data_IF_869621199839
#
_entry.id   IF_869621199839
#
_cell.length_a   1.000
_cell.length_b   1.000
_cell.length_c   1.000
_cell.angle_alpha   90.00
_cell.angle_beta   90.00
_cell.angle_gamma   90.00
#
_symmetry.space_group_name_H-M   'P 1'
#
loop_
_entity.id
_entity.type
_entity.pdbx_description
1 polymer ?
#
# COMPACT_ATOMS: atom_id res chain seq x y z
N UNK A 1 5.02 -8.88 -12.16
CA UNK A 1 3.88 -10.20 -11.97
C UNK A 1 2.33 -9.10 -11.75
N UNK A 2 1.88 -10.23 -12.73
CA UNK A 2 0.40 -9.72 -13.21
C UNK A 2 -0.13 -10.52 -11.80
N UNK A 3 -1.34 -9.93 -10.83
CA UNK A 3 -2.52 -10.60 -10.39
C UNK A 3 -3.54 -10.98 -11.05
N UNK A 4 -4.19 -12.22 -10.61
CA UNK A 4 -5.32 -12.64 -11.09
C UNK A 4 -6.25 -11.75 -10.16
N UNK A 5 -8.25 -12.08 -10.58
CA UNK A 5 -8.68 -11.40 -9.84
C UNK A 5 -8.81 -11.71 -8.35
N UNK A 6 -8.57 -13.16 -8.05
CA UNK A 6 -8.78 -13.14 -6.84
C UNK A 6 -7.77 -12.67 -5.50
N UNK A 7 -6.47 -12.48 -6.28
CA UNK A 7 -5.38 -12.32 -6.32
C UNK A 7 -5.31 -10.91 -5.29
N UNK A 8 -6.43 -9.95 -6.72
CA UNK A 8 -6.52 -8.62 -6.37
C UNK A 8 -7.68 -8.37 -5.49
N UNK A 9 -8.52 -9.20 -5.39
CA UNK A 9 -9.59 -8.63 -4.61
C UNK A 9 -8.66 -8.94 -2.94
N UNK A 10 -8.11 -9.85 -2.96
CA UNK A 10 -7.37 -10.58 -1.07
C UNK A 10 -6.50 -8.96 -1.07
N UNK A 11 -6.16 -8.62 -2.35
CA UNK A 11 -4.91 -7.60 -1.85
C UNK A 11 -5.75 -6.22 -1.87
N UNK A 12 -6.77 -5.88 -1.99
CA UNK A 12 -7.35 -5.12 -1.67
C UNK A 12 -7.66 -5.26 -0.14
N UNK A 13 -8.04 -6.23 0.36
CA UNK A 13 -8.92 -6.24 1.64
C UNK A 13 -7.83 -6.13 2.54
N UNK A 14 -6.28 -6.62 2.08
CA UNK A 14 -4.98 -6.04 3.19
C UNK A 14 -4.67 -5.48 2.99
N UNK A 15 -5.17 -4.25 1.85
CA UNK A 15 -4.73 -2.84 2.14
C UNK A 15 -5.83 -2.16 2.70
N UNK A 16 -7.35 -2.44 2.76
CA UNK A 16 -7.88 -1.70 3.45
C UNK A 16 -7.75 -2.18 5.05
N UNK A 17 -7.12 -3.59 5.50
CA UNK A 17 -7.08 -3.78 7.02
C UNK A 17 -5.97 -2.57 7.66
N UNK A 18 -5.08 -2.72 6.73
CA UNK A 18 -3.32 -2.18 7.11
C UNK A 18 -3.94 -0.71 7.58
N UNK A 19 -4.59 -0.13 6.36
CA UNK A 19 -5.19 1.75 6.01
C UNK A 19 -5.84 1.45 7.53
N UNK A 20 -6.59 0.76 8.10
CA UNK A 20 -7.79 1.04 8.96
C UNK A 20 -6.45 0.53 10.45
N UNK A 21 -5.55 -0.23 10.61
CA UNK A 21 -4.67 -0.04 11.18
C UNK A 21 -3.55 0.72 11.85
N UNK A 22 -3.75 1.53 10.63
CA UNK A 22 -2.90 2.66 11.14
C UNK A 22 -3.13 3.65 11.56
N UNK A 23 -4.79 3.65 11.56
CA UNK A 23 -5.50 5.16 11.93
C UNK A 23 -5.93 5.94 11.03
N UNK A 24 -4.97 5.75 9.72
CA UNK A 24 -5.05 7.04 8.79
C UNK A 24 -6.74 7.29 8.12
N UNK A 25 -6.59 8.08 7.17
CA UNK A 25 -7.96 8.26 6.51
C UNK A 25 -7.49 8.26 5.16
N UNK A 26 -7.95 7.92 4.27
CA UNK A 26 -7.81 7.55 2.93
C UNK A 26 -7.52 9.14 2.43
N UNK A 27 -7.30 10.52 3.24
CA UNK A 27 -7.32 11.82 2.30
C UNK A 27 -5.82 11.91 2.79
N UNK A 28 -5.32 11.57 3.97
CA UNK A 28 -3.40 11.41 4.58
C UNK A 28 -3.01 10.57 3.95
N UNK A 29 -3.50 9.63 3.42
CA UNK A 29 -2.41 8.28 2.49
C UNK A 29 -2.44 8.94 0.82
N UNK A 30 -3.55 9.67 0.56
CA UNK A 30 -3.55 10.60 -0.86
C UNK A 30 -2.34 11.37 -0.88
N UNK A 31 -2.42 11.96 0.39
CA UNK A 31 -1.82 13.47 0.50
C UNK A 31 -0.26 13.25 0.42
N UNK A 32 0.05 11.88 1.64
CA UNK A 32 1.54 11.74 1.65
C UNK A 32 1.95 10.87 0.58
N UNK A 33 1.25 10.44 -0.05
CA UNK A 33 1.72 9.99 -1.57
C UNK A 33 1.96 10.53 -2.92
N UNK A 34 1.17 11.76 -2.58
CA UNK A 34 1.06 12.78 -3.72
C UNK A 34 0.21 11.85 -4.89
N UNK A 35 -0.67 11.14 -4.35
CA UNK A 35 -2.01 10.68 -5.14
C UNK A 35 -3.01 11.41 -5.15
N UNK A 36 -3.80 11.72 -6.31
CA UNK A 36 -5.08 11.70 -6.84
C UNK A 36 -5.97 10.78 -5.84
N UNK A 37 -7.17 11.27 -5.33
CA UNK A 37 -8.49 10.42 -5.23
C UNK A 37 -8.63 9.26 -5.49
N UNK A 38 -8.41 9.47 -7.15
CA UNK A 38 -8.70 8.64 -7.83
C UNK A 38 -7.62 7.36 -8.21
N UNK A 39 -6.38 8.16 -7.96
CA UNK A 39 -5.40 7.38 -8.11
C UNK A 39 -5.21 6.42 -7.30
N UNK A 40 -5.57 7.03 -5.57
CA UNK A 40 -5.24 6.39 -4.14
C UNK A 40 -6.35 4.91 -4.79
N UNK A 41 -7.97 5.28 -5.01
CA UNK A 41 -8.79 4.39 -4.82
C UNK A 41 -8.59 2.60 -5.87
N UNK A 42 -8.16 3.58 -7.04
CA UNK A 42 -7.78 2.34 -7.84
C UNK A 42 -6.68 1.33 -7.82
N UNK A 43 -5.34 2.08 -6.79
CA UNK A 43 -4.76 1.55 -5.71
C UNK A 43 -5.30 0.71 -5.13
N UNK A 44 -5.90 1.17 -4.23
CA UNK A 44 -6.55 0.22 -3.19
C UNK A 44 -7.53 -0.81 -3.45
N UNK A 45 -8.30 -0.60 -4.54
CA UNK A 45 -9.35 -1.33 -5.12
C UNK A 45 -8.11 -2.67 -6.09
N UNK A 46 -6.81 -2.29 -6.07
CA UNK A 46 -5.57 -2.93 -6.89
C UNK A 46 -5.90 -3.35 -8.63
N UNK A 47 -6.56 -2.42 -8.82
CA UNK A 47 -7.74 -2.13 -10.27
C UNK A 47 -6.72 -2.52 -11.50
N UNK A 48 -6.80 -3.01 -12.54
CA UNK A 48 -6.04 -3.74 -13.76
C UNK A 48 -5.54 -2.44 -14.32
N UNK A 49 -5.95 -1.18 -14.07
CA UNK A 49 -5.42 -0.02 -14.71
C UNK A 49 -3.86 0.42 -13.69
N UNK A 50 -3.93 0.16 -12.49
CA UNK A 50 -3.01 0.90 -11.61
C UNK A 50 -1.89 0.35 -11.83
N UNK A 51 -1.11 1.33 -11.92
CA UNK A 51 0.93 1.16 -11.88
C UNK A 51 1.01 0.47 -11.05
N UNK A 52 1.19 -0.88 -11.30
CA UNK A 52 2.88 -1.47 -9.95
C UNK A 52 3.12 -0.66 -9.30
N UNK A 53 3.85 0.21 -9.76
CA UNK A 53 4.69 0.88 -8.62
C UNK A 53 3.86 1.78 -7.71
N UNK A 54 2.87 2.10 -8.11
CA UNK A 54 1.78 3.03 -6.80
C UNK A 54 1.65 1.65 -5.55
N UNK A 55 1.23 0.39 -6.42
CA UNK A 55 0.88 -0.76 -5.23
C UNK A 55 1.94 -1.31 -4.56
N UNK A 56 2.63 -0.89 -5.02
CA UNK A 56 4.20 -1.56 -3.86
C UNK A 56 4.45 -0.13 -3.09
N UNK A 57 4.12 0.89 -3.33
CA UNK A 57 4.74 1.95 -2.38
C UNK A 57 3.52 2.29 -1.68
N UNK A 58 2.40 2.05 -1.78
CA UNK A 58 0.98 2.07 -1.03
C UNK A 58 1.31 0.95 -0.10
N UNK A 59 1.09 0.18 -0.21
CA UNK A 59 2.18 -1.25 0.39
C UNK A 59 2.85 -0.95 1.06
N UNK A 60 4.54 -0.39 1.04
CA UNK A 60 5.15 -0.38 1.65
C UNK A 60 4.64 1.08 2.89
N UNK A 61 4.17 2.21 2.06
CA UNK A 61 3.42 3.04 3.23
C UNK A 61 2.62 2.73 4.64
N UNK A 62 1.52 2.10 4.35
CA UNK A 62 0.92 1.06 4.52
C UNK A 62 1.63 -0.18 6.32
N UNK A 63 2.16 -0.88 5.90
CA UNK A 63 3.38 -1.80 5.92
C UNK A 63 3.60 -0.70 7.76
N UNK A 64 4.31 0.37 6.97
CA UNK A 64 5.54 1.93 7.89
C UNK A 64 4.60 2.08 8.58
N UNK A 65 3.42 2.53 8.30
CA UNK A 65 1.79 3.86 9.11
C UNK A 65 1.50 3.12 10.11
N UNK A 66 1.28 1.46 9.90
CA UNK A 66 0.61 0.76 11.40
C UNK A 66 2.35 0.61 11.89
N UNK A 67 3.62 0.50 11.73
CA UNK A 67 4.42 0.31 12.72
C UNK A 67 4.81 1.57 13.63
N UNK A 68 4.62 2.31 12.53
CA UNK A 68 4.57 3.89 13.39
C UNK A 68 3.40 4.39 14.59
N UNK A 69 2.46 4.12 14.08
CA UNK A 69 1.22 4.08 15.32
C UNK A 69 1.32 3.11 16.58
N UNK A 70 1.89 2.12 16.03
CA UNK A 70 2.61 1.03 17.34
C UNK A 70 1.99 -0.18 17.25
N UNK A 71 1.44 -0.39 16.15
CA UNK A 71 0.56 -1.59 15.82
C UNK A 71 1.82 -2.68 14.94
N UNK A 72 0.92 -3.66 14.53
CA UNK A 72 1.31 -4.77 13.94
C UNK A 72 0.34 -4.78 12.48
N UNK A 73 1.53 -4.47 11.69
CA UNK A 73 0.99 -4.67 9.88
C UNK A 73 -0.05 -5.92 9.72
N UNK A 74 -1.34 -6.50 9.45
CA UNK A 74 -1.52 -7.04 8.90
C UNK A 74 -0.93 -8.22 7.64
N UNK A 75 -0.18 -9.48 7.57
CA UNK A 75 0.49 -9.49 6.31
C UNK A 75 -0.02 -9.64 5.13
N UNK A 76 0.81 -9.74 4.31
CA UNK A 76 0.80 -9.68 2.73
C UNK A 76 0.70 -10.80 2.26
N UNK A 77 -0.14 -11.47 1.39
CA UNK A 77 -0.44 -13.12 0.93
C UNK A 77 0.43 -13.16 -0.39
N UNK A 78 0.35 -12.19 -1.35
CA UNK A 78 0.85 -11.86 -2.57
C UNK A 78 1.90 -10.63 -2.31
N UNK A 79 1.56 -9.70 -1.87
CA UNK A 79 2.81 -8.50 -2.08
C UNK A 79 3.52 -8.78 -0.75
N UNK A 80 3.71 -9.76 -0.28
CA UNK A 80 5.00 -10.04 0.34
C UNK A 80 6.42 -9.84 -0.15
N UNK A 81 7.43 -9.68 1.10
CA UNK A 81 9.01 -9.50 0.95
C UNK A 81 9.56 -10.43 -0.11
N UNK A 82 9.34 -11.36 -0.32
CA UNK A 82 10.16 -12.22 -1.58
C UNK A 82 9.33 -11.87 -3.23
N UNK A 83 8.10 -11.27 -2.96
CA UNK A 83 7.47 -10.40 -4.29
C UNK A 83 8.23 -9.36 -4.18
N UNK A 84 8.15 -8.60 -3.39
CA UNK A 84 8.77 -7.23 -3.19
C UNK A 84 10.23 -6.94 -3.95
N UNK A 85 11.34 -8.02 -3.39
CA UNK A 85 12.71 -8.31 -4.15
C UNK A 85 12.66 -8.58 -5.26
N UNK A 86 11.59 -9.71 -6.25
CA UNK A 86 10.98 -9.72 -7.30
C UNK A 86 10.95 -8.54 -8.18
N UNK A 87 10.01 -8.12 -7.93
CA UNK A 87 9.13 -7.05 -8.32
C UNK A 87 10.67 -5.60 -8.41
N UNK A 88 11.37 -5.37 -7.91
CA UNK A 88 12.61 -4.19 -8.06
C UNK A 88 13.59 -4.53 -9.17
N UNK A 89 13.05 -5.95 -9.64
CA UNK A 89 14.24 -6.61 -10.96
C UNK A 89 13.65 -5.81 -12.29
N UNK A 90 12.13 -5.77 -12.18
CA UNK A 90 11.25 -4.76 -13.48
C UNK A 90 10.84 -3.98 -12.99
N UNK A 91 10.58 -3.17 -12.04
CA UNK A 91 10.32 -1.87 -11.89
C UNK A 91 11.14 -1.50 -11.27
N UNK A 92 11.22 0.29 -11.10
CA UNK A 92 11.45 1.02 -10.11
C UNK A 92 10.84 1.95 -9.46
N UNK A 93 10.48 0.84 -8.30
CA UNK A 93 10.53 1.14 -7.42
C UNK A 93 10.41 2.37 -6.68
N UNK A 94 9.47 2.80 -6.08
CA UNK A 94 10.00 4.67 -5.12
C UNK A 94 9.75 4.21 -3.90
N UNK A 95 10.50 4.83 -2.97
CA UNK A 95 10.15 4.33 -1.38
C UNK A 95 9.04 5.15 -1.04
N UNK A 96 8.15 4.56 0.06
CA UNK A 96 7.49 4.95 0.61
C UNK A 96 7.77 6.28 1.37
N UNK A 97 7.29 7.40 1.19
CA UNK A 97 7.04 8.49 2.29
C UNK A 97 6.78 7.93 3.92
N UNK A 98 7.35 8.91 5.11
CA UNK A 98 6.47 8.36 6.24
C UNK A 98 5.71 9.30 6.59
N UNK A 99 4.58 8.61 7.17
CA UNK A 99 3.72 10.00 7.90
C UNK A 99 4.36 10.41 9.18
N UNK A 100 3.90 11.80 9.61
CA UNK A 100 4.35 12.21 10.64
C UNK A 100 3.29 12.09 11.84
N UNK A 101 3.21 11.04 12.68
CA UNK A 101 2.17 11.46 13.25
C UNK A 101 1.92 12.04 14.34
N UNK A 102 1.55 13.84 14.90
CA UNK A 102 1.84 14.26 15.87
C UNK A 102 1.35 14.07 16.89
N UNK A 103 2.32 13.85 17.58
CA UNK A 103 1.72 13.24 19.33
C UNK A 103 1.39 14.32 19.99
N UNK A 104 -0.16 14.59 20.20
CA UNK A 104 -0.90 15.74 21.16
C UNK A 104 -0.15 15.32 22.42
#
# INVERSE_FOLDING_TARGET
>A
MTLNAAERHRTGEEFAQNLALSGLTPHDVATDLAFTPERLRRTLDVDPASDPVDVWQLRDYLRQAVLDAGGRPAPYTVLNDRSRLRARLWFRLRDAPRHVFTRA
#
